data_IF_122207978270
#
_entry.id   IF_122207978270
#
_cell.length_a   1.000
_cell.length_b   1.000
_cell.length_c   1.000
_cell.angle_alpha   90.00
_cell.angle_beta   90.00
_cell.angle_gamma   90.00
#
_symmetry.space_group_name_H-M   'P 1'
#
loop_
_entity.id
_entity.type
_entity.pdbx_description
1 polymer ?
#
# COMPACT_ATOMS: atom_id res chain seq x y z
N UNK A 1 25.76 -15.80 4.17
CA UNK A 1 25.77 -14.36 3.42
C UNK A 1 25.43 -14.78 2.56
N UNK A 2 23.64 -14.86 2.02
CA UNK A 2 23.00 -15.23 0.76
C UNK A 2 23.42 -14.25 -0.18
N UNK A 3 23.97 -14.14 -1.48
CA UNK A 3 24.43 -13.09 -2.43
C UNK A 3 23.21 -12.62 -2.45
N UNK A 4 23.63 -10.86 -2.37
CA UNK A 4 23.07 -9.72 -2.61
C UNK A 4 22.72 -9.73 -4.00
N UNK A 5 23.74 -10.32 -4.76
CA UNK A 5 23.31 -10.04 -6.44
C UNK A 5 22.02 -11.06 -7.00
N UNK A 6 22.06 -12.19 -6.17
CA UNK A 6 20.97 -13.36 -6.40
C UNK A 6 19.39 -12.47 -6.47
N UNK A 7 19.72 -11.36 -5.38
CA UNK A 7 17.77 -10.62 -5.38
C UNK A 7 17.78 -9.97 -6.40
N UNK A 8 19.15 -9.12 -6.77
CA UNK A 8 18.81 -8.32 -7.96
C UNK A 8 18.57 -9.33 -9.46
N UNK A 9 19.21 -10.27 -9.61
CA UNK A 9 19.16 -11.33 -10.88
C UNK A 9 17.36 -12.53 -10.50
N UNK A 10 17.19 -12.05 -9.32
CA UNK A 10 15.87 -12.72 -8.96
C UNK A 10 14.78 -11.57 -9.29
N UNK A 11 15.06 -9.85 -9.24
CA UNK A 11 14.27 -9.42 -9.98
C UNK A 11 13.95 -8.85 -11.21
N UNK A 12 15.41 -8.94 -12.06
CA UNK A 12 15.56 -8.90 -13.10
C UNK A 12 14.86 -10.39 -13.85
N UNK A 13 14.65 -11.39 -13.58
CA UNK A 13 14.51 -12.83 -13.44
C UNK A 13 12.73 -12.97 -13.45
N UNK A 14 12.12 -12.56 -12.61
CA UNK A 14 10.95 -11.51 -12.50
C UNK A 14 10.24 -11.08 -13.89
N UNK A 15 11.09 -10.08 -14.49
CA UNK A 15 10.60 -9.49 -15.43
C UNK A 15 9.98 -10.08 -16.71
N UNK A 16 9.98 -11.61 -16.83
CA UNK A 16 9.95 -12.30 -18.19
C UNK A 16 8.85 -13.50 -17.78
N UNK A 17 8.55 -13.62 -16.90
CA UNK A 17 7.55 -14.78 -16.21
C UNK A 17 5.69 -14.78 -16.57
N UNK A 18 4.84 -15.38 -16.50
CA UNK A 18 3.89 -15.32 -17.01
C UNK A 18 3.69 -15.02 -15.77
N UNK A 19 2.41 -13.67 -16.09
CA UNK A 19 1.80 -13.03 -14.81
C UNK A 19 1.39 -13.72 -14.55
N UNK A 20 1.39 -13.92 -12.91
CA UNK A 20 0.39 -14.75 -11.85
C UNK A 20 -0.16 -13.69 -10.83
N UNK A 21 -0.82 -14.49 -10.08
CA UNK A 21 -1.59 -13.78 -9.04
C UNK A 21 0.14 -14.05 -7.98
N UNK A 22 0.58 -12.84 -7.21
CA UNK A 22 1.33 -11.98 -6.53
C UNK A 22 0.99 -11.44 -5.29
N UNK A 23 0.24 -10.81 -5.52
CA UNK A 23 -0.02 -9.84 -4.49
C UNK A 23 -1.75 -9.79 -4.10
N UNK A 24 -2.49 -10.02 -2.57
CA UNK A 24 -3.66 -9.67 -2.49
C UNK A 24 -3.97 -8.83 -1.37
N UNK A 25 -4.62 -7.77 -2.01
CA UNK A 25 -5.24 -6.88 -1.08
C UNK A 25 -6.44 -7.28 -0.26
N UNK A 26 -6.40 -7.69 0.86
CA UNK A 26 -7.68 -7.85 1.50
C UNK A 26 -8.16 -7.19 2.61
N UNK A 27 -9.58 -6.34 2.80
CA UNK A 27 -9.82 -5.37 3.40
C UNK A 27 -10.82 -6.92 4.44
N UNK A 28 -9.82 -7.15 5.65
CA UNK A 28 -10.25 -7.81 6.45
C UNK A 28 -11.42 -7.76 7.44
N UNK A 29 -12.03 -6.62 7.66
CA UNK A 29 -13.06 -6.08 8.47
C UNK A 29 -13.35 -4.66 7.62
N UNK A 30 -15.19 -4.19 7.78
CA UNK A 30 -15.51 -3.44 7.64
C UNK A 30 -15.48 -2.62 8.96
N UNK A 31 -15.59 -2.72 9.70
CA UNK A 31 -15.22 -1.90 11.21
C UNK A 31 -14.12 -1.07 11.11
N UNK A 32 -14.33 0.32 11.27
CA UNK A 32 -13.49 1.15 11.58
C UNK A 32 -14.22 1.86 12.90
N UNK A 33 -13.04 2.99 13.88
CA UNK A 33 -12.95 3.55 14.98
C UNK A 33 -12.64 5.04 13.99
N UNK A 34 -12.73 4.91 12.92
CA UNK A 34 -12.09 6.75 12.60
C UNK A 34 -13.21 7.16 11.35
N UNK A 35 -13.51 8.48 11.26
CA UNK A 35 -14.34 9.02 10.51
C UNK A 35 -13.95 10.15 8.72
N UNK A 36 -12.87 9.51 8.40
CA UNK A 36 -12.08 10.18 7.53
C UNK A 36 -13.28 11.04 6.53
N UNK A 37 -12.54 12.30 6.19
CA UNK A 37 -13.36 12.57 4.90
C UNK A 37 -12.80 12.22 3.96
N UNK A 38 -11.50 11.90 3.61
CA UNK A 38 -10.77 11.09 2.61
C UNK A 38 -11.14 9.48 2.49
N UNK A 39 -11.92 9.56 3.29
CA UNK A 39 -12.08 7.60 3.08
C UNK A 39 -12.83 7.47 1.60
N UNK A 40 -12.48 6.47 0.83
CA UNK A 40 -12.99 5.97 -0.52
C UNK A 40 -13.67 4.97 0.21
N UNK A 41 -13.65 4.13 0.94
CA UNK A 41 -14.57 2.87 1.62
C UNK A 41 -15.63 3.23 2.56
N UNK A 42 -15.76 4.64 2.95
CA UNK A 42 -17.12 5.18 3.70
C UNK A 42 -18.13 4.26 3.52
N UNK A 43 -18.77 4.01 2.80
CA UNK A 43 -20.02 3.81 2.23
C UNK A 43 -20.13 2.16 3.16
N UNK A 44 -18.82 1.32 2.86
CA UNK A 44 -18.54 0.08 3.83
C UNK A 44 -18.52 -0.06 4.64
N UNK A 45 -18.01 0.38 5.58
CA UNK A 45 -17.91 0.88 7.00
C UNK A 45 -18.89 0.52 7.89
N UNK A 46 -18.70 -0.55 8.70
CA UNK A 46 -19.35 -1.03 9.71
C UNK A 46 -20.60 -1.42 9.39
N UNK A 47 -20.64 -1.95 8.00
CA UNK A 47 -21.46 -3.18 7.88
C UNK A 47 -21.39 -4.51 8.33
N UNK A 48 -22.04 -5.30 8.77
CA UNK A 48 -22.15 -6.63 8.90
C UNK A 48 -21.83 -7.54 7.82
N UNK A 49 -21.38 -8.32 7.97
CA UNK A 49 -20.56 -9.68 7.50
C UNK A 49 -19.37 -9.72 7.07
N UNK A 50 -17.97 -9.40 7.88
CA UNK A 50 -17.25 -9.62 8.06
C UNK A 50 -17.14 -10.94 7.50
N UNK A 51 -16.16 -11.94 7.01
CA UNK A 51 -15.87 -13.04 7.27
C UNK A 51 -15.39 -14.24 7.91
N UNK A 52 -15.58 -14.62 8.71
CA UNK A 52 -15.53 -15.54 9.89
C UNK A 52 -13.79 -16.47 9.63
N UNK A 53 -13.00 -16.60 10.27
CA UNK A 53 -11.83 -16.59 10.54
C UNK A 53 -11.92 -18.74 9.71
N UNK A 54 -12.73 -19.21 10.15
CA UNK A 54 -12.94 -20.44 8.89
C UNK A 54 -13.25 -20.21 7.73
N UNK A 55 -14.30 -19.00 7.45
CA UNK A 55 -14.07 -19.15 5.92
C UNK A 55 -12.96 -18.47 5.01
N UNK A 56 -11.86 -17.44 5.92
CA UNK A 56 -10.68 -17.09 4.93
C UNK A 56 -9.83 -18.36 5.09
N UNK A 57 -10.14 -19.11 6.26
CA UNK A 57 -9.25 -20.41 6.02
C UNK A 57 -9.38 -21.49 5.11
N UNK A 58 -10.59 -21.58 4.58
CA UNK A 58 -11.27 -21.69 3.65
C UNK A 58 -10.41 -21.24 1.77
N UNK A 59 -10.57 -20.09 1.96
CA UNK A 59 -9.97 -19.36 1.12
C UNK A 59 -8.69 -19.25 0.74
N UNK A 60 -8.11 -19.47 1.94
CA UNK A 60 -6.49 -19.53 1.81
C UNK A 60 -6.07 -21.26 1.33
N UNK A 61 -6.38 -22.19 1.93
CA UNK A 61 -6.55 -23.75 1.31
C UNK A 61 -6.83 -23.61 -0.47
N UNK A 62 -6.85 -22.47 -1.11
CA UNK A 62 -7.47 -23.25 -2.25
C UNK A 62 -6.97 -21.97 -3.40
N UNK A 63 -6.45 -20.88 -2.66
CA UNK A 63 -5.48 -19.73 -3.17
C UNK A 63 -4.23 -20.12 -3.35
N UNK A 64 -3.24 -20.07 -4.47
CA UNK A 64 -1.99 -20.28 -5.31
C UNK A 64 -1.07 -19.42 -4.16
N UNK A 65 0.34 -19.92 -3.94
CA UNK A 65 1.27 -19.06 -3.54
C UNK A 65 0.97 -17.73 -4.36
N UNK A 66 1.52 -16.77 -2.83
CA UNK A 66 1.06 -15.53 -3.36
C UNK A 66 2.48 -14.69 -2.52
N UNK A 67 2.89 -13.49 -3.22
CA UNK A 67 4.42 -12.74 -2.13
C UNK A 67 4.02 -12.27 -1.16
N UNK A 68 3.03 -11.13 -1.68
CA UNK A 68 2.87 -10.16 -1.00
C UNK A 68 1.16 -10.21 -0.23
N UNK A 69 0.44 -9.60 0.90
CA UNK A 69 -0.80 -9.70 1.42
C UNK A 69 -0.66 -8.64 2.05
N UNK A 70 -1.83 -7.83 1.66
CA UNK A 70 -1.98 -6.60 1.92
C UNK A 70 -3.19 -6.40 2.62
N UNK A 71 -2.93 -6.31 3.79
CA UNK A 71 -4.27 -6.64 4.77
C UNK A 71 -4.96 -5.24 5.07
N UNK A 72 -6.04 -4.61 4.52
CA UNK A 72 -6.89 -3.42 4.50
C UNK A 72 -8.68 -3.66 5.31
N UNK A 73 -9.06 -2.95 5.05
CA UNK A 73 -10.30 -2.83 5.40
C UNK A 73 -10.49 -1.77 5.85
N UNK A 74 -12.04 -1.16 6.77
CA UNK A 74 -12.18 -0.13 7.68
C UNK A 74 -10.30 0.06 8.82
N UNK A 75 -10.37 -0.68 9.92
CA UNK A 75 -9.20 -0.47 10.52
C UNK A 75 -8.86 -1.93 10.93
N UNK A 76 -7.78 -2.43 10.33
CA UNK A 76 -7.41 -3.97 10.79
C UNK A 76 -7.68 -3.88 12.03
N UNK A 77 -6.74 -3.25 12.68
CA UNK A 77 -6.61 -3.78 14.37
C UNK A 77 -7.30 -3.80 15.29
N UNK A 78 -8.82 -3.63 14.30
CA UNK A 78 -9.90 -3.79 15.18
C UNK A 78 -10.15 -5.54 15.15
N UNK A 79 -9.91 -6.12 13.85
CA UNK A 79 -10.34 -7.82 13.99
C UNK A 79 -9.18 -8.27 15.02
N UNK A 80 -9.88 -9.19 15.91
CA UNK A 80 -9.06 -9.99 17.16
C UNK A 80 -8.10 -10.85 16.40
N UNK A 81 -8.74 -11.40 15.55
CA UNK A 81 -7.89 -12.82 14.72
C UNK A 81 -7.32 -12.41 13.97
N UNK A 82 -6.60 -11.17 14.13
CA UNK A 82 -5.75 -10.87 12.32
C UNK A 82 -4.31 -11.54 12.75
N UNK A 83 -3.65 -11.37 13.59
CA UNK A 83 -2.47 -12.48 13.98
C UNK A 83 -2.38 -13.81 13.02
N UNK A 84 -3.82 -14.51 13.54
CA UNK A 84 -3.80 -15.85 13.12
C UNK A 84 -3.86 -15.80 11.55
N UNK A 85 -4.81 -14.57 11.14
CA UNK A 85 -5.09 -14.77 9.51
C UNK A 85 -3.72 -14.30 8.84
N UNK A 86 -3.18 -13.61 9.17
CA UNK A 86 -1.46 -13.32 8.57
C UNK A 86 -0.61 -14.68 8.90
N UNK A 87 -0.71 -15.73 10.03
CA UNK A 87 0.04 -16.75 9.84
C UNK A 87 -0.70 -17.85 9.24
N UNK A 88 -1.88 -18.00 8.76
CA UNK A 88 -2.49 -18.64 8.22
C UNK A 88 -2.21 -18.28 6.49
N UNK A 89 -2.11 -16.99 5.97
CA UNK A 89 -1.41 -16.98 5.06
C UNK A 89 0.21 -17.34 4.42
N UNK A 90 0.73 -17.52 5.55
CA UNK A 90 2.45 -17.49 5.45
C UNK A 90 2.71 -18.71 5.12
N UNK A 91 1.49 -19.79 6.10
CA UNK A 91 1.07 -21.34 6.06
C UNK A 91 1.43 -21.82 4.89
N UNK A 92 -0.55 -21.39 4.60
CA UNK A 92 -0.72 -21.84 3.29
C UNK A 92 -0.01 -21.55 1.80
N UNK A 93 0.01 -20.14 2.13
CA UNK A 93 0.06 -19.64 0.26
C UNK A 93 1.46 -18.47 0.55
N UNK A 94 2.68 -19.01 1.41
CA UNK A 94 4.07 -18.64 1.42
C UNK A 94 4.29 -17.49 1.15
N UNK A 95 3.19 -16.41 1.92
CA UNK A 95 3.38 -15.25 2.10
C UNK A 95 4.59 -14.62 2.66
N UNK A 96 5.25 -13.80 2.14
CA UNK A 96 6.95 -13.47 2.72
C UNK A 96 6.56 -12.14 3.15
N UNK A 97 5.74 -11.03 2.72
CA UNK A 97 5.37 -9.68 2.84
C UNK A 97 4.31 -9.21 3.00
N UNK A 98 4.17 -8.93 4.90
CA UNK A 98 2.75 -8.22 4.78
C UNK A 98 2.75 -6.79 4.97
N UNK A 99 1.67 -6.22 4.61
CA UNK A 99 1.14 -4.70 4.73
C UNK A 99 0.25 -4.23 5.05
N UNK A 100 0.52 -3.44 6.29
CA UNK A 100 -0.89 -3.00 6.91
C UNK A 100 -0.72 -1.78 7.10
N UNK A 101 -1.93 -1.17 6.97
CA UNK A 101 -2.60 0.49 7.13
C UNK A 101 -3.12 0.28 8.36
N UNK A 102 -2.65 1.64 8.96
CA UNK A 102 -3.40 1.56 10.46
C UNK A 102 -3.62 3.09 10.76
N UNK A 103 -4.55 3.96 11.54
CA UNK A 103 -4.81 4.58 11.77
C UNK A 103 -4.41 5.23 13.16
N UNK A 104 -3.27 3.90 13.60
CA UNK A 104 -2.79 4.54 14.69
C UNK A 104 -3.35 4.30 15.95
N UNK A 105 -4.79 4.34 16.38
CA UNK A 105 -5.64 4.53 17.38
C UNK A 105 -5.42 3.43 18.51
N UNK A 106 -5.35 2.27 17.96
CA UNK A 106 -4.67 0.83 18.96
C UNK A 106 -3.71 0.48 19.39
N UNK A 107 -2.88 1.59 20.18
CA UNK A 107 -1.70 1.40 20.28
C UNK A 107 -1.43 -0.22 21.08
N UNK A 108 -1.40 -0.06 22.18
CA UNK A 108 -1.35 -1.71 22.56
C UNK A 108 -1.49 -2.91 21.81
N UNK A 109 -2.59 -2.63 20.71
CA UNK A 109 -3.29 -3.93 20.28
C UNK A 109 -2.02 -3.76 18.96
N UNK A 110 -2.44 -2.81 17.85
CA UNK A 110 -1.03 -2.70 17.28
C UNK A 110 0.61 -2.67 17.54
N UNK A 111 0.46 -2.44 18.54
CA UNK A 111 2.16 -3.42 19.04
C UNK A 111 2.34 -4.57 19.04
N UNK A 112 1.12 -5.68 19.73
CA UNK A 112 1.25 -6.91 20.16
C UNK A 112 1.26 -7.54 18.64
N UNK A 113 -0.09 -6.96 17.77
CA UNK A 113 -0.01 -7.53 16.50
C UNK A 113 1.10 -7.73 15.67
N UNK A 114 2.05 -6.51 15.34
CA UNK A 114 3.19 -6.37 14.87
C UNK A 114 4.45 -7.46 15.89
N UNK A 115 4.60 -7.66 17.24
CA UNK A 115 5.00 -8.24 17.87
C UNK A 115 4.85 -10.15 17.35
N UNK A 116 3.93 -10.64 17.34
CA UNK A 116 3.24 -11.63 17.10
C UNK A 116 3.29 -12.01 15.68
N UNK A 117 3.10 -11.19 14.46
CA UNK A 117 3.73 -11.42 13.24
C UNK A 117 4.79 -11.69 13.06
N UNK A 118 5.76 -10.68 13.33
CA UNK A 118 7.07 -11.04 13.06
C UNK A 118 7.68 -11.95 13.88
N UNK A 119 6.85 -12.55 15.22
CA UNK A 119 7.38 -14.09 15.97
C UNK A 119 7.25 -15.60 15.13
N UNK A 120 6.66 -15.10 14.00
CA UNK A 120 6.34 -16.38 13.38
C UNK A 120 7.33 -16.90 12.59
N UNK A 121 8.11 -17.80 12.81
CA UNK A 121 9.41 -19.01 11.43
C UNK A 121 8.51 -18.62 10.15
N UNK A 122 9.60 -17.93 9.48
CA UNK A 122 9.77 -18.09 7.80
C UNK A 122 10.33 -16.73 7.17
N UNK A 123 10.81 -15.84 8.38
CA UNK A 123 11.21 -14.33 7.52
C UNK A 123 10.11 -13.85 7.45
N UNK A 124 9.38 -13.36 7.88
CA UNK A 124 8.14 -12.44 7.11
C UNK A 124 8.51 -10.69 7.18
N UNK A 125 8.36 -9.91 6.51
CA UNK A 125 8.50 -9.14 6.77
C UNK A 125 7.54 -8.51 6.90
N UNK A 126 7.43 -7.46 7.62
CA UNK A 126 6.26 -6.28 8.12
C UNK A 126 6.41 -5.13 7.51
N UNK A 127 5.40 -4.34 7.10
CA UNK A 127 5.31 -3.07 6.71
C UNK A 127 4.22 -2.23 7.49
N UNK A 128 4.25 -1.62 8.18
CA UNK A 128 3.15 -1.08 9.41
C UNK A 128 3.23 0.46 8.36
N UNK A 129 2.19 0.87 8.26
CA UNK A 129 2.02 2.30 7.51
C UNK A 129 0.70 2.99 8.30
N UNK A 130 1.60 4.23 9.03
CA UNK A 130 0.40 4.70 10.22
C UNK A 130 0.16 5.90 9.40
N UNK A 131 -1.53 5.83 9.34
CA UNK A 131 -1.77 7.40 8.37
C UNK A 131 -1.67 8.47 9.69
N UNK A 132 -1.47 9.51 8.87
CA UNK A 132 -0.93 10.86 9.19
C UNK A 132 -1.44 12.01 8.32
N UNK A 133 -2.67 12.49 8.69
CA UNK A 133 -3.10 13.25 7.35
C UNK A 133 -3.17 14.87 7.35
N UNK A 134 -2.21 15.12 7.92
CA UNK A 134 -2.20 16.76 8.46
C UNK A 134 -1.37 16.81 9.35
N UNK A 135 -0.61 18.08 10.09
CA UNK A 135 -0.29 18.90 10.95
C UNK A 135 -1.34 19.21 12.45
N UNK A 136 -1.08 18.28 13.28
CA UNK A 136 -1.61 18.61 14.68
C UNK A 136 -3.20 18.10 14.62
N UNK A 137 -4.48 19.70 14.14
CA UNK A 137 -5.58 19.65 14.76
C UNK A 137 -6.15 19.51 12.73
N UNK A 138 -5.34 19.73 11.92
CA UNK A 138 -5.78 19.31 10.58
C UNK A 138 -6.00 17.67 10.78
N UNK A 139 -4.63 16.95 11.03
CA UNK A 139 -4.70 15.66 11.14
C UNK A 139 -5.99 14.83 11.62
N UNK A 140 -6.81 15.80 13.04
CA UNK A 140 -7.76 15.25 13.54
C UNK A 140 -8.90 15.52 12.76
N UNK A 141 -9.29 16.46 11.95
CA UNK A 141 -10.26 17.17 10.86
C UNK A 141 -10.44 16.14 9.73
N UNK A 142 -9.34 15.86 9.30
CA UNK A 142 -9.39 14.98 7.89
C UNK A 142 -9.69 13.65 8.77
N UNK A 143 -9.14 13.05 9.56
CA UNK A 143 -9.92 11.53 10.01
C UNK A 143 -10.86 11.62 10.83
N UNK A 144 -11.35 12.83 11.05
CA UNK A 144 -12.89 12.92 11.59
C UNK A 144 -12.58 12.34 13.34
N UNK A 145 -11.15 12.35 14.16
CA UNK A 145 -11.32 12.05 15.36
C UNK A 145 -10.51 12.72 16.31
N UNK A 146 -11.17 13.75 17.03
CA UNK A 146 -10.51 14.59 18.26
C UNK A 146 -9.16 13.80 18.96
N UNK A 147 -8.21 14.36 18.64
CA UNK A 147 -6.82 14.04 19.71
C UNK A 147 -6.18 13.04 18.62
N UNK A 148 -6.41 12.33 17.56
CA UNK A 148 -6.00 11.55 16.82
C UNK A 148 -4.44 11.65 16.34
N UNK A 149 -4.22 12.74 16.00
CA UNK A 149 -2.86 13.26 16.56
C UNK A 149 -2.07 13.02 17.44
N UNK A 150 -2.44 13.33 18.77
CA UNK A 150 -1.33 13.06 19.80
C UNK A 150 -1.25 11.48 19.61
N UNK A 151 -2.43 10.68 20.06
CA UNK A 151 -2.38 8.78 19.73
C UNK A 151 -2.16 8.40 18.72
N UNK A 152 -2.08 8.91 17.35
CA UNK A 152 -0.72 8.27 16.13
C UNK A 152 0.84 8.41 16.89
N UNK A 153 0.96 9.63 17.14
CA UNK A 153 2.66 9.96 17.55
C UNK A 153 2.90 9.04 18.56
N UNK A 154 1.99 9.09 19.52
CA UNK A 154 2.34 7.87 20.37
C UNK A 154 2.28 6.25 20.11
N UNK A 155 1.65 5.90 19.23
CA UNK A 155 1.52 4.96 18.82
C UNK A 155 2.89 4.44 17.63
N UNK A 156 3.53 5.42 17.16
CA UNK A 156 4.37 4.91 16.08
C UNK A 156 5.45 5.20 17.43
N UNK A 157 5.94 6.08 18.20
CA UNK A 157 7.04 5.70 19.29
C UNK A 157 6.81 4.35 19.81
N UNK A 158 5.74 4.10 20.33
CA UNK A 158 5.64 2.74 20.99
C UNK A 158 6.08 1.32 20.49
N UNK A 159 5.92 1.72 18.82
CA UNK A 159 6.63 0.63 18.13
C UNK A 159 8.52 0.33 17.78
N UNK A 160 8.96 1.52 18.48
CA UNK A 160 10.73 1.32 18.03
C UNK A 160 11.11 0.77 18.77
N UNK A 161 10.80 -0.18 20.19
CA UNK A 161 11.66 -1.53 20.61
C UNK A 161 11.40 -2.81 19.68
N UNK A 162 10.14 -2.49 18.74
CA UNK A 162 10.03 -3.85 18.06
C UNK A 162 10.91 -3.74 16.55
N UNK A 163 11.53 -2.15 16.49
CA UNK A 163 12.09 -2.25 15.36
C UNK A 163 13.71 -2.41 15.51
N UNK A 164 13.73 -1.84 17.02
CA UNK A 164 15.26 -2.38 17.30
C UNK A 164 15.27 -4.06 17.37
N UNK A 165 14.41 -4.83 18.08
CA UNK A 165 14.55 -5.94 17.93
C UNK A 165 14.22 -6.81 16.63
N UNK A 166 13.41 -6.01 15.45
CA UNK A 166 13.40 -7.06 14.68
C UNK A 166 14.34 -6.78 12.99
N UNK A 167 14.76 -5.26 13.42
CA UNK A 167 15.18 -4.96 12.21
C UNK A 167 14.80 -4.52 11.08
N UNK A 168 15.45 -4.38 9.90
CA UNK A 168 15.17 -4.78 8.64
C UNK A 168 13.87 -5.90 8.29
N UNK A 169 13.37 -6.28 9.06
CA UNK A 169 11.95 -7.08 9.06
C UNK A 169 10.62 -6.66 9.36
N UNK A 170 11.28 -5.61 9.97
CA UNK A 170 9.86 -4.00 10.55
C UNK A 170 10.05 -3.12 9.94
N UNK A 171 9.35 -2.66 9.04
CA UNK A 171 9.67 -1.48 8.23
C UNK A 171 8.55 -0.76 8.79
N UNK A 172 8.69 0.52 9.51
CA UNK A 172 7.66 1.45 10.08
C UNK A 172 7.41 2.71 9.09
N UNK A 173 6.50 3.00 8.14
CA UNK A 173 6.25 4.26 7.50
C UNK A 173 5.10 5.03 7.90
N UNK A 174 4.91 5.81 7.90
CA UNK A 174 3.95 6.84 7.49
C UNK A 174 3.90 7.07 5.81
N UNK A 175 2.06 7.10 6.24
CA UNK A 175 1.31 7.31 4.55
C UNK A 175 0.63 8.37 5.29
N UNK A 176 0.40 9.52 4.04
CA UNK A 176 -0.32 10.81 4.11
C UNK A 176 -0.80 10.76 2.70
N UNK A 177 -2.50 10.76 2.92
CA UNK A 177 -3.52 11.23 1.84
C UNK A 177 -3.51 12.61 1.69
N UNK A 178 -2.91 13.48 0.70
CA UNK A 178 -2.89 14.95 0.18
C UNK A 178 -4.52 15.47 -0.77
N UNK A 179 -4.71 16.39 0.31
CA UNK A 179 -6.26 16.77 0.36
C UNK A 179 -6.10 18.04 0.39
N UNK A 180 -7.57 18.70 -0.14
CA UNK A 180 -7.42 19.91 -0.40
C UNK A 180 -7.46 20.61 1.25
N UNK A 181 -7.77 19.74 2.31
CA UNK A 181 -7.36 20.50 3.53
C UNK A 181 -6.02 20.46 4.18
N UNK A 182 -5.52 19.71 3.63
CA UNK A 182 -3.62 19.27 3.89
C UNK A 182 -2.88 19.74 2.99
N UNK A 183 -2.79 20.27 1.75
CA UNK A 183 -1.41 19.98 0.87
C UNK A 183 -0.67 20.98 1.24
N UNK A 184 -1.30 22.02 1.67
CA UNK A 184 -0.13 23.36 2.10
C UNK A 184 0.59 22.94 3.49
N UNK A 185 0.22 22.31 3.87
CA UNK A 185 0.93 21.54 5.55
C UNK A 185 2.18 20.48 4.62
N UNK A 186 2.22 19.60 3.93
CA UNK A 186 2.26 18.14 3.55
C UNK A 186 4.01 19.07 3.41
N UNK A 187 4.79 19.65 3.01
CA UNK A 187 6.19 20.04 3.73
C UNK A 187 6.29 20.15 5.60
N UNK A 188 6.00 20.65 5.81
CA UNK A 188 5.97 21.13 7.07
C UNK A 188 5.91 19.79 7.78
N UNK A 189 4.73 18.78 7.66
CA UNK A 189 4.71 17.22 8.04
C UNK A 189 6.29 16.96 8.12
N UNK A 190 6.72 16.45 6.78
CA UNK A 190 7.37 15.69 5.83
C UNK A 190 8.71 15.92 7.32
N UNK A 191 8.93 17.50 7.07
CA UNK A 191 10.62 17.76 8.01
C UNK A 191 10.38 17.51 9.22
N UNK A 192 8.74 17.95 10.07
CA UNK A 192 8.35 17.46 11.29
C UNK A 192 8.50 15.77 11.78
N UNK A 193 7.84 15.06 10.64
CA UNK A 193 8.31 13.34 10.80
C UNK A 193 9.69 12.83 10.93
N UNK A 194 10.80 13.27 9.71
CA UNK A 194 12.03 13.07 9.70
C UNK A 194 12.64 13.60 10.71
N UNK A 195 12.74 14.83 11.30
CA UNK A 195 13.19 15.25 12.54
C UNK A 195 13.14 14.96 13.94
N UNK A 196 11.80 14.13 13.89
CA UNK A 196 11.38 14.16 15.47
C UNK A 196 11.17 12.54 15.15
N UNK A 197 10.94 11.81 14.16
CA UNK A 197 10.76 9.87 14.21
C UNK A 197 11.62 9.19 13.34
N UNK A 198 11.58 8.10 14.13
CA UNK A 198 12.57 6.65 13.07
C UNK A 198 11.61 6.55 12.43
N UNK A 199 11.71 6.66 11.42
CA UNK A 199 10.85 5.75 10.17
C UNK A 199 11.71 5.44 9.05
N UNK A 200 10.78 4.80 8.75
CA UNK A 200 11.61 3.80 6.87
C UNK A 200 11.26 4.72 6.21
N UNK A 201 10.30 5.35 6.04
CA UNK A 201 9.98 5.51 4.88
C UNK A 201 8.27 7.18 5.24
N UNK A 202 8.36 7.90 4.15
CA UNK A 202 6.90 8.63 4.45
C UNK A 202 6.52 8.76 3.14
N UNK A 203 4.98 8.14 2.91
CA UNK A 203 4.81 8.34 1.54
C UNK A 203 3.43 8.97 1.17
N UNK A 204 3.00 9.86 0.44
CA UNK A 204 2.34 10.91 -0.17
C UNK A 204 1.50 10.44 -1.15
N UNK A 205 -0.02 10.07 -0.99
CA UNK A 205 -0.54 9.78 -2.08
C UNK A 205 -1.67 10.96 -1.98
N UNK A 206 -2.00 11.55 -3.58
CA UNK A 206 -3.19 12.14 -3.60
C UNK A 206 -4.27 11.61 -3.10
N UNK A 207 -5.48 12.24 -2.69
CA UNK A 207 -7.00 11.62 -2.52
C UNK A 207 -7.62 11.31 -3.50
N UNK A 208 -8.14 10.26 -3.79
CA UNK A 208 -8.84 9.39 -4.90
C UNK A 208 -10.32 8.88 -4.23
N UNK A 209 -11.01 8.23 -5.51
CA UNK A 209 -12.02 7.21 -5.21
C UNK A 209 -13.15 8.45 -5.21
N UNK A 210 -14.21 7.64 -4.59
CA UNK A 210 -15.59 8.46 -4.21
C UNK A 210 -15.09 8.44 -2.35
N UNK A 211 -15.11 10.01 -2.00
CA UNK A 211 -14.84 10.45 -0.88
C UNK A 211 -15.69 10.36 0.20
N UNK A 212 -15.64 10.40 1.54
CA UNK A 212 -17.05 10.66 2.33
C UNK A 212 -17.00 12.25 1.91
N UNK A 213 -16.52 13.01 1.94
CA UNK A 213 -16.51 14.61 2.02
C UNK A 213 -16.86 15.03 0.20
N UNK A 214 -17.05 13.88 -0.27
CA UNK A 214 -17.19 14.27 -1.62
C UNK A 214 -15.98 15.18 -2.96
N UNK A 215 -16.52 15.47 -4.06
CA UNK A 215 -15.06 15.79 -4.96
C UNK A 215 -14.40 17.61 -4.11
N UNK A 216 -15.13 18.15 -3.67
CA UNK A 216 -14.56 19.18 -2.92
C UNK A 216 -13.16 18.61 -2.07
N UNK A 217 -13.14 17.54 -1.17
CA UNK A 217 -11.30 16.93 -0.46
C UNK A 217 -10.64 16.81 -2.09
N UNK A 218 -10.82 16.97 -3.07
CA UNK A 218 -9.94 16.33 -4.14
C UNK A 218 -9.85 18.10 -4.71
N UNK A 219 -10.06 18.58 -4.38
CA UNK A 219 -9.62 20.05 -4.91
C UNK A 219 -8.12 20.44 -4.41
N UNK A 220 -7.50 20.46 -5.21
CA UNK A 220 -5.72 20.55 -4.85
C UNK A 220 -5.28 21.21 -5.95
N UNK A 221 -4.51 22.62 -6.27
CA UNK A 221 -4.76 24.00 -6.77
C UNK A 221 -4.04 23.27 -7.57
N UNK A 222 -3.71 22.69 -9.14
CA UNK A 222 -2.32 21.99 -10.25
C UNK A 222 -1.11 22.48 -9.58
N UNK A 223 -1.33 23.92 -9.63
CA UNK A 223 -0.11 24.63 -9.47
C UNK A 223 0.90 24.43 -8.25
N UNK A 224 -0.09 23.76 -6.71
CA UNK A 224 1.36 23.74 -5.76
C UNK A 224 1.96 22.37 -6.21
N UNK A 225 1.57 21.39 -7.18
CA UNK A 225 1.90 20.32 -6.85
C UNK A 225 2.86 19.85 -7.37
N UNK A 226 3.69 20.13 -8.29
CA UNK A 226 5.24 20.39 -8.75
C UNK A 226 5.66 20.09 -7.54
N UNK A 227 5.53 21.58 -6.77
CA UNK A 227 6.81 21.98 -5.53
C UNK A 227 6.64 20.54 -4.30
N UNK A 228 4.94 20.46 -4.60
CA UNK A 228 4.71 19.46 -3.32
C UNK A 228 5.75 18.34 -3.60
N UNK A 229 5.85 17.74 -4.91
CA UNK A 229 6.49 16.49 -5.68
C UNK A 229 8.04 16.36 -5.25
N UNK A 230 8.66 17.39 -5.87
CA UNK A 230 9.80 18.27 -5.81
C UNK A 230 10.17 17.72 -4.00
N UNK A 231 9.56 18.23 -3.41
CA UNK A 231 9.81 18.08 -1.93
C UNK A 231 9.89 16.78 -1.16
N UNK A 232 8.63 15.82 -1.69
CA UNK A 232 8.32 14.62 -0.78
C UNK A 232 9.71 13.44 -1.68
N UNK A 233 9.62 14.12 -3.18
CA UNK A 233 11.06 13.02 -3.51
C UNK A 233 12.10 13.07 -2.98
N UNK A 234 12.41 14.61 -2.80
CA UNK A 234 13.90 15.23 -1.88
C UNK A 234 13.49 14.30 -0.61
N UNK A 235 12.97 13.93 -0.28
CA UNK A 235 12.38 13.49 1.48
C UNK A 235 12.49 11.79 0.96
N UNK A 236 12.12 11.11 -0.22
CA UNK A 236 12.07 10.11 -0.59
C UNK A 236 13.97 9.62 0.08
N UNK A 237 14.69 10.29 -1.08
CA UNK A 237 15.88 10.48 -1.31
C UNK A 237 16.94 10.54 -0.02
N UNK A 238 16.53 10.97 0.65
CA UNK A 238 17.01 11.20 2.65
C UNK A 238 16.62 9.81 3.23
N UNK A 239 15.01 9.25 3.31
CA UNK A 239 15.32 8.36 3.40
C UNK A 239 15.69 6.98 3.08
N UNK A 240 16.50 6.99 1.69
CA UNK A 240 16.88 6.16 0.91
C UNK A 240 18.17 5.99 1.29
N UNK A 241 19.14 7.34 1.57
CA UNK A 241 20.44 7.10 2.25
C UNK A 241 20.32 7.28 3.22
N UNK A 242 19.17 7.21 3.90
CA UNK A 242 19.04 6.17 5.44
C UNK A 242 19.20 4.70 5.79
N UNK A 243 18.42 4.16 4.51
CA UNK A 243 18.31 3.02 4.67
C UNK A 243 19.18 2.22 3.91
N UNK A 244 19.97 2.59 3.33
CA UNK A 244 21.16 1.91 2.22
C UNK A 244 22.68 2.43 2.86
N UNK A 245 22.75 3.60 4.08
CA UNK A 245 23.92 3.66 4.77
C UNK A 245 24.93 2.89 4.83
N UNK A 246 24.65 1.49 5.17
CA UNK A 246 25.59 0.48 5.42
C UNK A 246 25.97 -0.52 4.23
N UNK A 247 25.47 0.02 3.24
CA UNK A 247 25.82 -0.58 1.72
C UNK A 247 27.08 0.16 1.19
N UNK A 248 27.64 -1.06 0.55
CA UNK A 248 28.97 -0.59 -0.64
C UNK A 248 28.45 0.88 -1.65
N UNK A 249 28.99 1.61 -2.08
CA UNK A 249 29.02 2.30 -2.88
C UNK A 249 27.89 1.84 -4.10
N UNK A 250 28.26 0.74 -4.61
CA UNK A 250 27.94 0.30 -6.20
C UNK A 250 26.39 0.00 -5.77
N UNK A 251 26.73 -1.31 -4.19
CA UNK A 251 25.52 -1.68 -4.12
C UNK A 251 23.92 -0.33 -3.59
N UNK A 252 24.86 0.61 -3.01
CA UNK A 252 23.60 1.55 -2.29
C UNK A 252 23.37 2.51 -4.11
N UNK A 253 24.06 2.38 -4.97
CA UNK A 253 23.37 3.08 -6.12
C UNK A 253 22.11 2.65 -6.58
N UNK A 254 22.85 1.04 -7.16
CA UNK A 254 21.53 0.21 -7.61
C UNK A 254 20.18 0.30 -6.99
N UNK A 255 20.45 0.13 -4.98
CA UNK A 255 19.64 0.28 -4.63
C UNK A 255 18.36 1.51 -4.70
N UNK A 256 19.43 2.34 -4.39
CA UNK A 256 19.02 4.31 -4.58
C UNK A 256 18.02 4.60 -6.01
N UNK A 257 19.01 3.66 -7.44
CA UNK A 257 17.97 3.90 -8.54
C UNK A 257 16.51 3.20 -8.11
N UNK A 258 16.90 1.98 -7.75
CA UNK A 258 15.49 1.06 -7.48
C UNK A 258 14.56 1.63 -7.19
N UNK A 259 14.52 2.28 -5.58
CA UNK A 259 13.75 2.54 -4.64
C UNK A 259 12.95 4.15 -5.06
N UNK A 260 14.37 5.36 -5.06
CA UNK A 260 13.83 6.40 -5.20
C UNK A 260 13.71 6.57 -6.50
N UNK A 261 14.40 5.89 -7.87
CA UNK A 261 13.41 6.05 -8.73
C UNK A 261 12.31 4.97 -9.27
N UNK A 262 12.05 4.17 -8.62
CA UNK A 262 10.11 3.41 -8.60
C UNK A 262 9.16 4.70 -7.64
N UNK A 263 9.43 5.28 -6.57
CA UNK A 263 8.46 6.07 -6.08
C UNK A 263 8.47 7.32 -6.81
N UNK A 264 9.79 7.78 -7.05
CA UNK A 264 9.43 9.40 -8.36
C UNK A 264 8.86 9.06 -9.68
N UNK A 265 8.80 7.52 -9.83
CA UNK A 265 7.49 7.25 -11.10
C UNK A 265 6.42 6.96 -10.37
N UNK A 266 6.33 6.45 -9.55
CA UNK A 266 4.84 6.63 -8.96
C UNK A 266 4.21 8.30 -8.58
N UNK A 267 5.00 9.14 -8.22
CA UNK A 267 4.50 10.23 -8.02
C UNK A 267 4.14 11.26 -9.55
N UNK A 268 5.20 10.85 -10.22
CA UNK A 268 5.01 11.35 -11.80
C UNK A 268 3.55 10.65 -12.59
N UNK A 269 3.47 9.75 -12.39
CA UNK A 269 2.36 9.24 -12.85
C UNK A 269 1.26 9.38 -11.89
N UNK A 270 0.91 9.77 -10.83
CA UNK A 270 -0.32 10.52 -9.96
C UNK A 270 -0.09 11.60 -11.15
N UNK A 271 0.86 12.24 -10.50
CA UNK A 271 0.76 14.01 -11.03
C UNK A 271 0.15 13.79 -12.54
N UNK A 272 0.57 13.29 -12.86
CA UNK A 272 -0.19 13.38 -14.55
C UNK A 272 -1.75 12.67 -14.45
N UNK A 273 -2.02 12.00 -13.84
CA UNK A 273 -3.33 11.30 -13.44
C UNK A 273 -4.17 12.64 -12.60
N UNK A 274 -3.68 13.24 -11.96
CA UNK A 274 -4.58 14.13 -10.99
C UNK A 274 -5.13 15.55 -11.85
N UNK A 275 -4.81 16.05 -12.83
CA UNK A 275 -5.27 16.56 -13.23
C UNK A 275 -6.51 16.24 -14.61
N UNK A 276 -6.36 14.84 -14.65
CA UNK A 276 -7.22 14.24 -15.57
C UNK A 276 -6.73 13.12 -16.16
N UNK A 277 -7.48 11.81 -16.75
CA UNK A 277 -6.76 10.45 -16.73
C UNK A 277 -5.72 10.72 -17.79
N UNK A 278 -4.38 9.88 -17.87
CA UNK A 278 -3.98 10.42 -18.73
C UNK A 278 -2.71 8.63 -18.60
N UNK A 279 -2.44 8.41 -19.96
CA UNK A 279 -1.81 6.81 -20.43
C UNK A 279 -0.97 6.84 -18.94
N UNK A 280 -0.56 5.65 -18.34
CA UNK A 280 0.28 5.37 -17.90
C UNK A 280 1.43 4.56 -18.76
N UNK A 281 2.57 4.64 -18.66
CA UNK A 281 3.83 4.55 -19.46
C UNK A 281 3.97 2.89 -19.42
N UNK A 282 3.08 2.24 -18.70
CA UNK A 282 3.03 0.28 -18.45
C UNK A 282 1.60 0.29 -18.42
N UNK A 283 0.86 -0.90 -18.79
CA UNK A 283 -0.05 -1.53 -18.33
C UNK A 283 -0.76 -1.62 -17.37
N UNK A 284 -1.59 -1.49 -16.98
CA UNK A 284 -2.00 -1.51 -15.75
C UNK A 284 -2.21 -3.00 -15.70
N UNK A 285 -1.98 -3.87 -14.30
CA UNK A 285 -2.03 -5.16 -14.01
C UNK A 285 -2.95 -6.02 -12.69
N UNK A 286 -4.23 -4.78 -12.76
CA UNK A 286 -5.46 -5.52 -11.64
C UNK A 286 -6.16 -6.47 -12.32
N UNK A 287 -5.83 -7.59 -11.32
CA UNK A 287 -7.09 -8.33 -11.43
C UNK A 287 -5.86 -9.73 -12.26
N UNK A 288 -5.05 -9.23 -12.68
CA UNK A 288 -3.81 -10.14 -13.49
C UNK A 288 -3.23 -10.50 -12.14
N UNK A 289 -2.32 -9.88 -11.68
CA UNK A 289 -1.11 -9.73 -10.53
C UNK A 289 -1.62 -9.52 -9.33
N UNK A 290 -2.63 -8.79 -9.06
CA UNK A 290 -3.41 -8.33 -7.95
C UNK A 290 -4.65 -8.67 -7.95
N UNK A 291 -5.25 -9.49 -6.71
CA UNK A 291 -6.41 -9.35 -6.27
C UNK A 291 -7.02 -8.76 -4.90
N UNK A 292 -8.50 -8.43 -5.24
CA UNK A 292 -8.46 -7.38 -3.68
C UNK A 292 -10.12 -8.39 -3.63
N UNK A 293 -9.94 -8.61 -2.13
CA UNK A 293 -11.09 -8.97 -1.59
C UNK A 293 -11.77 -8.71 -0.67
N UNK A 294 -12.98 -7.83 -0.49
CA UNK A 294 -13.75 -7.22 0.47
C UNK A 294 -13.94 -8.21 1.65
N UNK A 295 -14.51 -7.76 2.96
CA UNK A 295 -14.23 -7.78 4.31
C UNK A 295 -15.96 -9.14 3.92
N UNK A 296 -16.82 -8.79 3.14
CA UNK A 296 -17.93 -10.05 2.39
C UNK A 296 -17.62 -11.06 2.06
N UNK A 297 -16.26 -11.33 1.14
CA UNK A 297 -15.83 -12.22 0.20
C UNK A 297 -15.91 -11.52 -1.17
N UNK A 298 -16.58 -10.51 -1.42
CA UNK A 298 -16.13 -10.16 -2.74
C UNK A 298 -14.88 -9.91 -3.33
N UNK A 299 -14.95 -10.03 -4.69
CA UNK A 299 -13.58 -10.11 -5.09
C UNK A 299 -13.32 -9.20 -6.64
N UNK A 300 -13.03 -8.15 -6.27
CA UNK A 300 -12.60 -7.50 -7.46
C UNK A 300 -10.83 -7.32 -8.21
N UNK A 301 -10.67 -6.66 -9.25
CA UNK A 301 -9.53 -6.46 -10.09
C UNK A 301 -9.30 -5.47 -9.49
N UNK A 302 -10.06 -4.09 -8.87
CA UNK A 302 -8.74 -2.99 -7.61
C UNK A 302 -10.18 -2.85 -7.17
N UNK A 303 -9.90 -1.96 -5.79
CA UNK A 303 -10.93 -1.59 -4.59
C UNK A 303 -11.62 -0.42 -5.55
N UNK A 304 -11.33 0.29 -6.57
CA UNK A 304 -12.03 1.25 -7.21
C UNK A 304 -13.04 0.84 -8.76
N UNK A 305 -13.12 -0.65 -8.86
CA UNK A 305 -14.19 -1.08 -9.65
C UNK A 305 -15.25 -1.94 -9.11
N UNK A 306 -15.89 -2.64 -9.88
CA UNK A 306 -17.08 -3.30 -9.72
C UNK A 306 -16.32 -4.94 -9.30
N UNK A 307 -17.17 -5.85 -8.32
CA UNK A 307 -16.62 -7.22 -8.02
C UNK A 307 -17.50 -7.58 -9.28
N UNK A 308 -16.29 -8.40 -9.54
CA UNK A 308 -16.40 -9.36 -10.75
C UNK A 308 -16.95 -10.74 -10.45
N UNK A 309 -16.72 -11.48 -8.62
CA UNK A 309 -17.30 -12.49 -8.45
C UNK A 309 -17.17 -12.54 -6.97
N UNK A 310 -18.25 -13.10 -6.19
CA UNK A 310 -18.62 -13.53 -4.62
C UNK A 310 -17.78 -14.79 -4.68
N UNK A 311 -16.88 -14.59 -3.19
CA UNK A 311 -16.43 -15.99 -2.59
C UNK A 311 -17.48 -17.35 -2.10
N UNK A 312 -18.67 -16.58 -1.57
CA UNK A 312 -19.78 -17.39 -1.06
C UNK A 312 -20.30 -18.32 -1.90
N UNK A 313 -20.57 -17.72 -3.19
CA UNK A 313 -20.81 -18.17 -4.72
C UNK A 313 -20.07 -19.23 -4.96
N UNK A 314 -19.14 -19.33 -4.16
CA UNK A 314 -17.97 -20.69 -4.65
C UNK A 314 -17.54 -21.37 -3.44
N UNK A 315 -18.25 -20.99 -2.25
CA UNK A 315 -18.16 -21.79 -1.32
C UNK A 315 -17.02 -21.50 -0.50
N UNK A 316 -16.52 -20.33 -1.18
CA UNK A 316 -15.23 -19.74 0.06
C UNK A 316 -13.51 -20.37 -1.35
N UNK A 317 -14.19 -21.25 -2.08
CA UNK A 317 -13.01 -21.76 -3.18
C UNK A 317 -12.26 -20.93 -4.00
N UNK A 318 -11.31 -20.06 -3.60
CA UNK A 318 -10.67 -19.01 -4.28
C UNK A 318 -10.15 -19.52 -5.57
N UNK A 319 -9.29 -20.54 -5.64
CA UNK A 319 -9.48 -21.48 -6.94
C UNK A 319 -10.32 -21.42 -7.85
N UNK A 320 -11.46 -21.91 -7.95
CA UNK A 320 -12.45 -22.13 -8.68
C UNK A 320 -12.80 -20.27 -8.62
N UNK A 321 -12.93 -19.72 -8.04
CA UNK A 321 -13.65 -17.66 -8.74
C UNK A 321 -12.51 -17.32 -9.40
N UNK A 322 -11.18 -17.31 -9.08
CA UNK A 322 -9.93 -17.47 -9.88
C UNK A 322 -9.56 -17.44 -11.04
N UNK A 323 -10.40 -18.53 -11.62
CA UNK A 323 -10.82 -19.17 -12.91
C UNK A 323 -12.06 -18.63 -13.62
N UNK A 324 -12.73 -17.59 -12.66
CA UNK A 324 -14.38 -17.99 -13.31
C UNK A 324 -14.26 -16.63 -14.41
N UNK A 325 -15.51 -17.04 -15.67
CA UNK A 325 -15.63 -15.97 -16.76
C UNK A 325 -15.80 -14.56 -16.23
N UNK A 326 -16.03 -13.96 -15.08
CA UNK A 326 -16.14 -12.93 -14.75
C UNK A 326 -15.15 -12.06 -14.16
N UNK A 327 -14.03 -12.79 -14.19
CA UNK A 327 -12.53 -11.90 -14.00
C UNK A 327 -12.02 -12.01 -15.54
N UNK A 328 -12.40 -13.17 -16.28
CA UNK A 328 -11.66 -12.46 -17.85
C UNK A 328 -12.36 -11.36 -18.26
N UNK A 329 -13.81 -11.42 -17.79
CA UNK A 329 -14.52 -9.99 -18.88
C UNK A 329 -14.20 -8.45 -18.33
N UNK A 330 -13.98 -8.73 -16.91
CA UNK A 330 -12.89 -7.82 -16.14
C UNK A 330 -11.73 -7.44 -16.69
N UNK A 331 -10.86 -7.85 -17.20
CA UNK A 331 -9.45 -8.06 -17.71
C UNK A 331 -9.87 -7.70 -18.64
N UNK A 332 -10.58 -7.79 -19.93
CA UNK A 332 -10.99 -6.90 -21.63
C UNK A 332 -11.28 -5.94 -21.31
N UNK A 333 -12.29 -5.15 -20.31
CA UNK A 333 -12.51 -4.08 -19.63
C UNK A 333 -11.56 -3.09 -19.31
N UNK A 334 -11.10 -3.60 -18.80
CA UNK A 334 -9.34 -2.50 -18.51
C UNK A 334 -8.49 -2.49 -19.70
N UNK A 335 -8.06 -3.43 -20.25
CA UNK A 335 -7.08 -3.38 -21.64
C UNK A 335 -7.70 -2.81 -22.60
N UNK A 336 -9.40 -3.01 -22.80
CA UNK A 336 -9.63 -2.26 -24.02
C UNK A 336 -10.61 -1.13 -23.89
N UNK A 337 -11.06 -0.88 -22.39
CA UNK A 337 -11.35 0.69 -21.99
C UNK A 337 -10.10 1.72 -21.91
N UNK A 338 -8.94 1.51 -21.97
CA UNK A 338 -7.85 2.19 -21.61
C UNK A 338 -8.25 3.32 -20.64
N UNK A 339 -9.10 3.15 -20.19
CA UNK A 339 -9.84 4.46 -19.17
C UNK A 339 -9.51 4.22 -17.80
N UNK A 340 -8.85 3.07 -17.37
CA UNK A 340 -8.25 2.68 -16.08
C UNK A 340 -7.31 3.32 -15.57
N UNK A 341 -6.88 4.27 -16.46
CA UNK A 341 -5.54 5.33 -15.76
C UNK A 341 -6.09 6.30 -14.51
N UNK A 342 -5.37 5.72 -12.96
CA UNK A 342 -5.63 6.19 -12.38
C UNK A 342 -4.04 6.84 -11.40
N UNK A 343 -4.97 7.60 -9.92
CA UNK A 343 -3.46 7.55 -9.26
C UNK A 343 -3.33 6.45 -8.34
N UNK A 344 -3.86 5.74 -8.24
CA UNK A 344 -3.78 4.79 -7.25
C UNK A 344 -2.40 3.93 -6.74
N UNK A 345 -1.52 4.13 -6.17
CA UNK A 345 -0.49 3.83 -5.75
C UNK A 345 -0.12 2.17 -5.41
N UNK A 346 -0.99 1.12 -5.28
CA UNK A 346 -0.69 -0.13 -5.17
C UNK A 346 -0.12 -0.15 -6.58
N UNK A 347 -1.94 -0.09 -7.40
CA UNK A 347 -1.12 -0.79 -9.03
C UNK A 347 -0.69 -0.07 -9.64
N UNK A 348 0.19 1.41 -9.26
CA UNK A 348 1.15 1.65 -10.16
C UNK A 348 1.70 0.88 -9.37
N UNK A 349 2.68 0.48 -8.36
CA UNK A 349 3.75 -0.17 -8.41
C UNK A 349 3.77 -1.55 -8.44
N UNK A 350 2.61 -2.74 -8.13
CA UNK A 350 2.46 -4.09 -8.87
C UNK A 350 2.80 -4.10 -10.15
N UNK A 351 2.28 -2.37 -11.21
CA UNK A 351 2.30 -2.76 -12.36
C UNK A 351 3.58 -2.83 -13.02
N UNK A 352 4.42 -1.50 -12.33
CA UNK A 352 6.11 -1.28 -12.28
C UNK A 352 6.95 -2.45 -12.26
N UNK A 353 6.33 -3.36 -11.04
CA UNK A 353 6.99 -4.82 -11.20
C UNK A 353 6.96 -5.62 -12.77
N UNK A 354 5.82 -5.40 -12.87
CA UNK A 354 5.36 -6.35 -14.12
C UNK A 354 5.62 -6.03 -15.16
N UNK A 355 6.19 -5.02 -15.45
CA UNK A 355 6.33 -4.04 -16.91
C UNK A 355 8.41 -3.77 -17.18
N UNK A 356 8.50 -4.87 -17.59
CA UNK A 356 10.09 -4.55 -18.78
C UNK A 356 10.41 -2.54 -18.89
N UNK A 357 9.33 -2.05 -19.58
CA UNK A 357 9.62 -0.88 -19.83
C UNK A 357 9.72 0.08 -18.55
N UNK A 358 9.03 -0.29 -17.76
CA UNK A 358 9.37 0.11 -15.96
C UNK A 358 10.59 0.18 -15.64
N UNK A 359 11.14 -1.18 -15.57
CA UNK A 359 11.88 -1.40 -14.66
C UNK A 359 13.54 -1.07 -15.16
N UNK A 360 13.54 -1.08 -17.08
CA UNK A 360 14.77 -0.57 -17.28
C UNK A 360 14.94 0.80 -18.05
N UNK A 361 13.89 1.17 -18.15
CA UNK A 361 13.81 2.51 -18.80
C UNK A 361 13.09 3.59 -17.68
N UNK A 362 11.49 3.77 -17.20
CA UNK A 362 11.33 4.50 -16.55
C UNK A 362 11.64 4.77 -15.37
N UNK A 363 12.00 3.71 -14.58
CA UNK A 363 12.64 3.80 -12.80
C UNK A 363 13.98 4.44 -12.94
N UNK A 364 14.82 3.83 -14.13
CA UNK A 364 16.16 4.54 -14.25
C UNK A 364 16.19 5.97 -14.39
N UNK A 365 15.52 6.41 -15.47
CA UNK A 365 15.39 7.60 -16.08
C UNK A 365 14.52 8.44 -15.10
N UNK A 366 13.85 8.03 -14.08
CA UNK A 366 12.99 9.04 -13.58
C UNK A 366 13.77 9.44 -12.15
N UNK A 367 15.01 8.30 -11.61
CA UNK A 367 16.01 8.65 -11.09
C UNK A 367 16.66 9.70 -11.29
N UNK A 368 17.05 9.55 -12.40
CA UNK A 368 18.25 10.67 -13.37
C UNK A 368 17.82 11.92 -13.09
N UNK A 369 16.42 12.20 -13.86
CA UNK A 369 15.63 13.25 -13.52
C UNK A 369 14.92 13.58 -12.61
N UNK A 370 14.82 12.99 -11.54
CA UNK A 370 14.17 13.11 -9.92
C UNK A 370 13.99 14.71 -9.33
N UNK A 371 15.34 15.64 -9.65
CA UNK A 371 15.27 17.08 -9.12
C UNK A 371 14.06 17.85 -10.22
N UNK A 372 13.37 17.24 -11.49
CA UNK A 372 12.98 18.31 -11.86
C UNK A 372 11.28 17.76 -12.32
N UNK A 373 10.42 18.89 -11.85
CA UNK A 373 8.99 18.56 -11.66
C UNK A 373 8.57 19.80 -12.31
#
# INVERSE_FOLDING_TARGET
MVNKVSQFVRLLRSTGRERRLGTVIFFVTSRCNAKCETCFYHEELNRPGDMTFEQIERVSRTMPQVTDLWLSGGEPTLRQDLDDIIRLFVENNGVRRVIIPTNGLLRSRTRAMVENALSLDGGLDLYLNVALDGYGMTHDRVRGVPGNWGRTLECIRALYPLKERYGDRFRLNVNTVVCAENYAEVGRLADFMWENFRLDGHYFNVVRGETKAGDEIKQIPPEVLPEMYARVSALTERYGGRMFAADDAATRFVKSVAYVGAITTHYRTQHSNFAGPSEWPFPCTAGETTAVIDYNGDVRACELREKFASLPDFDYDFGKLWEAEGREAELRRIDEGRACWCTHVCFIHDSMRHSRRAQLWEVPKNYLTRARW
#
